data_IF_051754145050
#
_entry.id   IF_051754145050
#
_cell.length_a   1.000
_cell.length_b   1.000
_cell.length_c   1.000
_cell.angle_alpha   90.00
_cell.angle_beta   90.00
_cell.angle_gamma   90.00
#
_symmetry.space_group_name_H-M   'P 1'
#
loop_
_entity.id
_entity.type
_entity.pdbx_description
1 polymer ?
#
# COMPACT_ATOMS: atom_id res chain seq x y z
N UNK A 1 8.49 -2.55 -17.70
CA UNK A 1 7.82 -1.47 -17.83
C UNK A 1 7.25 -0.85 -19.62
N UNK A 2 8.30 -0.83 -19.97
CA UNK A 2 7.80 0.25 -21.50
C UNK A 2 6.81 -0.93 -22.28
N UNK A 3 7.58 -2.20 -22.57
CA UNK A 3 6.21 -3.00 -22.76
C UNK A 3 4.97 -3.57 -22.30
N UNK A 4 4.75 -3.04 -20.92
CA UNK A 4 3.58 -3.53 -20.06
C UNK A 4 2.85 -1.92 -20.24
N UNK A 5 3.57 -0.63 -20.54
CA UNK A 5 2.96 0.44 -20.93
C UNK A 5 1.95 0.20 -21.98
N UNK A 6 2.26 -0.74 -23.01
CA UNK A 6 1.70 -0.85 -24.63
C UNK A 6 0.48 -1.52 -24.18
N UNK A 7 0.29 -2.50 -23.57
CA UNK A 7 -0.77 -3.35 -22.89
C UNK A 7 -1.73 -2.51 -22.08
N UNK A 8 -1.30 -1.74 -20.93
CA UNK A 8 -2.11 -1.02 -20.29
C UNK A 8 -2.81 0.17 -20.95
N UNK A 9 -1.89 0.74 -22.45
CA UNK A 9 -2.23 2.15 -23.15
C UNK A 9 -3.69 1.69 -23.98
N UNK A 10 -2.97 0.03 -24.59
CA UNK A 10 -3.90 -0.17 -25.67
C UNK A 10 -5.29 -0.74 -24.81
N UNK A 11 -5.85 -1.19 -23.69
CA UNK A 11 -6.53 -1.76 -22.92
C UNK A 11 -7.16 -0.23 -22.48
N UNK A 12 -6.57 0.65 -22.23
CA UNK A 12 -7.45 2.38 -21.65
C UNK A 12 -7.99 2.94 -23.17
N UNK A 13 -7.35 2.72 -24.15
CA UNK A 13 -7.83 3.24 -25.31
C UNK A 13 -9.55 2.80 -25.72
N UNK A 14 -8.86 1.10 -25.89
CA UNK A 14 -10.28 0.47 -26.02
C UNK A 14 -11.67 0.64 -25.02
N UNK A 15 -11.26 1.13 -23.81
CA UNK A 15 -12.41 1.17 -22.80
C UNK A 15 -12.73 2.53 -23.36
N UNK A 16 -11.94 3.22 -23.20
CA UNK A 16 -12.34 4.70 -23.42
C UNK A 16 -13.06 5.04 -24.57
N UNK A 17 -12.97 4.00 -25.93
CA UNK A 17 -13.29 4.87 -26.75
C UNK A 17 -14.54 3.41 -27.72
N UNK A 18 -14.52 1.95 -27.34
CA UNK A 18 -14.95 0.86 -27.77
C UNK A 18 -15.87 0.42 -27.16
N UNK A 19 -15.18 0.33 -26.37
CA UNK A 19 -15.83 -0.40 -24.89
C UNK A 19 -17.13 0.19 -24.76
N UNK A 20 -17.85 -0.72 -23.52
CA UNK A 20 -19.32 0.19 -23.37
C UNK A 20 -19.17 1.15 -22.43
N UNK A 21 -19.76 1.59 -22.41
CA UNK A 21 -20.09 3.73 -21.68
C UNK A 21 -20.62 2.94 -20.06
N UNK A 22 -21.38 1.85 -19.71
CA UNK A 22 -22.17 1.60 -18.47
C UNK A 22 -21.57 -0.01 -18.74
N UNK A 23 -21.48 -0.69 -17.36
CA UNK A 23 -20.63 -1.84 -17.18
C UNK A 23 -22.05 -2.67 -15.68
N UNK A 24 -23.14 -1.52 -15.61
CA UNK A 24 -23.95 -2.28 -14.78
C UNK A 24 -25.11 -3.16 -15.32
N UNK A 25 -25.35 -3.16 -15.98
CA UNK A 25 -26.05 -3.93 -17.36
C UNK A 25 -25.31 -5.29 -18.04
N UNK A 26 -24.29 -5.06 -18.95
CA UNK A 26 -23.40 -6.53 -18.86
C UNK A 26 -22.65 -7.05 -18.47
N UNK A 27 -22.27 -6.24 -17.29
CA UNK A 27 -20.89 -7.09 -16.54
C UNK A 27 -21.26 -6.64 -15.02
N UNK A 28 -22.17 -7.31 -14.37
CA UNK A 28 -22.62 -6.44 -13.13
C UNK A 28 -21.26 -6.66 -12.08
N UNK A 29 -20.56 -7.81 -12.39
CA UNK A 29 -19.76 -7.99 -11.47
C UNK A 29 -18.65 -6.72 -11.29
N UNK A 30 -18.39 -6.32 -12.74
CA UNK A 30 -17.49 -5.11 -12.82
C UNK A 30 -18.65 -3.72 -12.69
N UNK A 31 -19.65 -3.68 -12.69
CA UNK A 31 -20.56 -2.32 -12.66
C UNK A 31 -20.43 -2.14 -11.30
N UNK A 32 -20.80 -0.59 -11.26
CA UNK A 32 -20.86 -0.56 -9.85
C UNK A 32 -21.71 0.96 -9.66
N UNK A 33 -22.04 1.21 -8.37
CA UNK A 33 -22.48 2.57 -7.75
C UNK A 33 -21.75 3.01 -6.77
N UNK A 34 -21.19 4.65 -6.56
CA UNK A 34 -20.31 5.06 -5.76
C UNK A 34 -21.01 5.52 -4.22
N UNK A 35 -22.50 5.20 -3.91
CA UNK A 35 -23.16 4.92 -3.19
C UNK A 35 -23.49 3.05 -2.67
N UNK A 36 -23.47 2.47 -3.23
CA UNK A 36 -23.28 0.90 -2.80
C UNK A 36 -22.03 0.75 -2.07
N UNK A 37 -21.92 1.17 -0.84
CA UNK A 37 -21.11 1.00 0.01
C UNK A 37 -20.44 -0.79 0.25
N UNK A 38 -21.16 -1.80 0.02
CA UNK A 38 -20.69 -3.18 -0.54
C UNK A 38 -20.03 -3.30 -1.18
N UNK A 39 -20.21 -2.65 -2.49
CA UNK A 39 -19.51 -3.14 -3.94
C UNK A 39 -18.12 -1.94 -3.63
N UNK A 40 -18.33 -0.83 -2.94
CA UNK A 40 -17.08 0.04 -2.63
C UNK A 40 -15.86 -0.84 -1.75
N UNK A 41 -16.46 -1.22 -0.42
CA UNK A 41 -15.47 -1.74 -0.05
C UNK A 41 -14.82 -3.12 -0.78
N UNK A 42 -15.53 -3.77 -1.13
CA UNK A 42 -15.13 -5.46 -2.01
C UNK A 42 -14.00 -4.77 -2.90
N UNK A 43 -14.12 -3.60 -3.99
CA UNK A 43 -13.21 -2.91 -4.51
C UNK A 43 -11.94 -2.75 -3.55
N UNK A 44 -11.98 -1.94 -2.75
CA UNK A 44 -11.30 -1.68 -1.60
C UNK A 44 -10.41 -2.71 -1.19
N UNK A 45 -11.07 -3.68 -0.63
CA UNK A 45 -10.65 -5.05 -0.12
C UNK A 45 -9.43 -6.33 -1.21
N UNK A 46 -10.25 -5.65 -2.48
CA UNK A 46 -9.64 -6.50 -3.37
C UNK A 46 -8.01 -5.60 -3.53
N UNK A 47 -7.86 -4.13 -3.91
CA UNK A 47 -6.57 -3.58 -3.51
C UNK A 47 -5.67 -3.70 -2.86
N UNK A 48 -6.24 -4.04 -1.19
CA UNK A 48 -5.73 -3.99 -0.15
C UNK A 48 -5.20 -5.45 -0.26
N UNK A 49 -5.84 -6.39 -1.00
CA UNK A 49 -5.09 -7.87 -1.02
C UNK A 49 -3.49 -7.07 -1.69
N UNK A 50 -3.87 -7.45 -2.98
CA UNK A 50 -3.43 -6.65 -4.28
C UNK A 50 -1.92 -5.81 -3.67
N UNK A 51 -1.98 -4.68 -3.00
CA UNK A 51 -1.35 -4.13 -2.14
C UNK A 51 -0.06 -4.91 -1.42
N UNK A 52 -0.82 -6.16 -0.17
CA UNK A 52 -0.31 -7.00 0.35
C UNK A 52 0.30 -7.73 -0.40
N UNK A 53 0.42 -8.00 -1.15
CA UNK A 53 0.80 -9.08 -2.31
C UNK A 53 2.45 -8.30 -2.69
N UNK A 54 1.86 -7.16 -2.38
CA UNK A 54 3.35 -5.94 -3.75
C UNK A 54 4.64 -5.67 -2.43
N UNK A 55 3.98 -5.61 -0.94
CA UNK A 55 4.31 -5.53 -0.18
C UNK A 55 5.61 -7.04 0.07
N UNK A 56 4.50 -8.08 0.02
CA UNK A 56 5.46 -9.02 0.60
C UNK A 56 6.58 -9.64 -0.43
N UNK A 57 6.13 -9.50 -2.15
CA UNK A 57 7.06 -8.76 -3.13
C UNK A 57 8.52 -8.84 -2.61
N UNK A 58 8.73 -7.56 -1.83
CA UNK A 58 9.51 -6.82 -2.19
C UNK A 58 10.41 -8.10 -0.30
N UNK A 59 9.47 -8.47 0.53
CA UNK A 59 10.18 -9.19 1.39
C UNK A 59 10.54 -10.64 1.01
N UNK A 60 9.93 -10.94 -0.01
CA UNK A 60 10.24 -12.00 -1.20
C UNK A 60 11.61 -11.95 -1.74
N UNK A 61 12.33 -10.70 -2.13
CA UNK A 61 13.20 -9.98 -2.95
C UNK A 61 14.71 -10.05 -1.75
N UNK A 62 13.90 -9.42 -0.58
CA UNK A 62 15.06 -9.45 0.26
C UNK A 62 15.82 -10.70 1.27
N UNK A 63 14.87 -11.46 0.86
CA UNK A 63 14.38 -12.65 2.04
C UNK A 63 15.47 -13.98 0.77
N UNK A 64 15.04 -14.38 -0.14
CA UNK A 64 15.23 -15.56 -1.32
C UNK A 64 16.04 -15.40 -1.98
N UNK A 65 15.62 -13.93 -2.20
CA UNK A 65 15.78 -13.45 -3.94
C UNK A 65 17.23 -12.56 -4.31
N UNK A 66 17.92 -13.08 -4.09
CA UNK A 66 19.43 -12.16 -3.85
C UNK A 66 19.51 -10.89 -2.97
N UNK A 67 18.88 -10.84 -2.27
CA UNK A 67 18.72 -9.95 -1.12
C UNK A 67 18.40 -8.72 -1.51
N UNK A 68 18.93 -7.66 -0.46
CA UNK A 68 18.62 -6.30 -1.30
C UNK A 68 20.62 -5.40 -0.43
N UNK A 69 20.35 -4.45 -1.18
CA UNK A 69 21.69 -3.32 -0.60
C UNK A 69 21.55 -3.15 1.04
N UNK A 70 22.09 -3.17 0.99
CA UNK A 70 22.76 -2.83 2.79
C UNK A 70 24.21 -1.83 2.96
N UNK A 71 23.90 -0.30 2.68
CA UNK A 71 24.86 -0.07 2.77
C UNK A 71 25.81 0.08 4.42
N UNK A 72 25.35 -0.36 5.76
CA UNK A 72 25.45 -0.59 6.58
C UNK A 72 26.10 -2.04 6.78
N UNK A 73 26.14 -2.57 6.11
CA UNK A 73 26.98 -4.20 6.06
C UNK A 73 28.50 -4.20 6.67
N UNK A 74 28.41 -4.79 7.24
CA UNK A 74 30.06 -5.32 7.90
C UNK A 74 31.41 -5.19 6.60
N UNK A 75 32.18 -4.05 6.87
CA UNK A 75 33.06 -4.13 5.84
C UNK A 75 32.99 -3.66 4.88
N UNK A 76 31.55 -2.52 4.54
CA UNK A 76 31.54 -1.77 3.58
C UNK A 76 30.05 -1.91 3.05
N UNK A 77 29.26 -1.06 2.25
CA UNK A 77 27.96 -1.63 1.68
C UNK A 77 27.60 -2.32 0.88
N UNK A 78 27.00 -3.53 0.92
CA UNK A 78 27.28 -4.61 0.24
C UNK A 78 26.02 -5.38 -0.18
N UNK A 79 25.24 -6.06 -1.28
CA UNK A 79 23.98 -6.99 -1.60
C UNK A 79 24.13 -7.80 -0.45
N UNK A 80 23.04 -8.20 0.91
CA UNK A 80 23.05 -8.82 1.65
C UNK A 80 21.55 -9.72 1.38
N UNK A 81 21.26 -11.11 2.11
CA UNK A 81 19.95 -11.73 2.10
C UNK A 81 20.21 -10.94 3.54
N UNK A 82 18.43 -10.98 3.64
CA UNK A 82 17.89 -10.49 4.97
C UNK A 82 17.03 -11.74 5.79
N UNK A 83 18.15 -12.85 6.77
CA UNK A 83 17.75 -13.86 7.22
C UNK A 83 17.26 -13.64 8.18
N UNK A 84 17.26 -12.52 9.07
CA UNK A 84 16.34 -12.28 10.46
C UNK A 84 15.63 -10.84 10.34
N UNK A 85 14.63 -11.00 9.71
CA UNK A 85 13.69 -9.71 9.61
C UNK A 85 12.88 -9.62 11.01
N UNK A 86 13.14 -7.90 11.36
CA UNK A 86 12.42 -7.78 12.75
C UNK A 86 10.84 -7.85 12.75
N UNK A 87 10.22 -8.90 13.27
CA UNK A 87 9.10 -9.07 13.66
C UNK A 87 8.06 -8.54 14.87
N UNK A 88 9.29 -8.36 15.67
CA UNK A 88 8.74 -8.01 17.13
C UNK A 88 8.04 -6.68 16.99
N UNK A 89 6.81 -6.36 17.64
CA UNK A 89 5.74 -5.24 17.25
C UNK A 89 6.06 -4.15 17.60
N UNK A 90 6.70 -4.50 18.97
CA UNK A 90 6.52 -2.86 19.71
C UNK A 90 7.91 -2.68 19.28
N UNK A 91 9.10 -2.78 18.50
CA UNK A 91 9.69 -2.37 17.29
C UNK A 91 9.47 -1.29 16.17
N UNK A 92 8.50 -2.28 15.67
CA UNK A 92 7.86 -2.06 14.42
C UNK A 92 6.85 -0.69 14.57
N UNK A 93 5.92 -1.22 15.49
CA UNK A 93 4.81 -0.03 15.37
C UNK A 93 5.32 1.22 16.48
N UNK A 94 6.81 0.82 17.73
CA UNK A 94 7.16 1.77 17.59
C UNK A 94 7.68 2.78 16.62
N UNK A 95 8.04 2.32 16.20
CA UNK A 95 8.55 3.55 14.75
C UNK A 95 7.81 4.74 14.49
N UNK A 96 5.80 4.13 14.46
CA UNK A 96 4.89 4.76 14.07
C UNK A 96 4.41 5.81 15.18
N UNK A 97 4.81 5.57 16.61
CA UNK A 97 4.72 6.42 17.52
C UNK A 97 5.77 7.28 17.96
N UNK A 98 6.78 7.29 17.41
CA UNK A 98 7.67 8.18 17.30
C UNK A 98 7.54 10.00 17.44
N UNK A 99 8.27 10.49 18.01
CA UNK A 99 8.30 11.97 17.47
C UNK A 99 8.63 12.44 16.49
N UNK A 100 7.57 13.30 15.82
CA UNK A 100 8.61 13.64 14.05
C UNK A 100 9.78 14.72 14.43
N UNK A 101 10.16 14.95 15.70
CA UNK A 101 11.21 16.18 15.76
C UNK A 101 12.20 15.52 15.63
N UNK A 102 13.28 16.67 15.80
CA UNK A 102 14.67 15.83 15.91
C UNK A 102 15.13 15.00 16.43
N UNK A 103 15.95 14.23 17.10
CA UNK A 103 16.66 12.98 17.65
C UNK A 103 15.83 11.79 17.66
N UNK A 104 14.37 11.94 17.04
CA UNK A 104 13.50 10.63 16.83
C UNK A 104 12.82 10.64 15.51
N UNK A 105 12.38 11.24 14.82
CA UNK A 105 12.38 11.00 12.84
C UNK A 105 11.58 10.33 12.93
N UNK A 106 10.36 9.81 13.92
CA UNK A 106 9.35 9.16 13.32
C UNK A 106 9.71 7.48 12.43
N UNK A 107 8.86 7.56 11.50
CA UNK A 107 9.22 6.07 10.74
C UNK A 107 10.40 6.34 9.53
N UNK A 108 11.05 7.95 9.13
CA UNK A 108 12.05 8.24 8.86
C UNK A 108 12.93 7.79 9.09
N UNK A 109 13.51 7.35 10.48
CA UNK A 109 14.42 7.30 11.63
C UNK A 109 14.89 5.25 11.70
N UNK A 110 14.20 4.58 10.49
CA UNK A 110 14.67 3.57 10.40
C UNK A 110 15.74 3.63 9.42
N UNK A 111 16.71 2.50 10.42
CA UNK A 111 18.48 2.38 9.96
C UNK A 111 18.94 1.30 10.40
N UNK A 112 18.02 -0.01 9.36
CA UNK A 112 18.73 -1.29 9.58
C UNK A 112 17.78 -1.85 8.28
N UNK A 113 18.06 -2.61 7.90
CA UNK A 113 17.33 -3.89 6.57
C UNK A 113 16.38 -4.34 7.38
N UNK A 114 16.43 -5.11 8.73
CA UNK A 114 16.22 -6.26 9.42
C UNK A 114 14.78 -5.24 9.63
N UNK A 115 14.75 -3.90 10.06
CA UNK A 115 13.34 -3.34 10.45
C UNK A 115 12.87 -2.63 9.03
N UNK A 116 13.17 -2.57 8.16
CA UNK A 116 12.84 -2.67 6.95
C UNK A 116 11.82 -3.32 6.03
N UNK A 117 12.51 -4.66 6.02
CA UNK A 117 11.79 -5.93 5.25
C UNK A 117 10.66 -6.55 6.59
N UNK A 118 10.95 -6.49 7.94
CA UNK A 118 9.94 -6.65 9.04
C UNK A 118 8.79 -6.09 9.17
N UNK A 119 9.17 -4.74 8.62
CA UNK A 119 7.82 -3.49 8.17
C UNK A 119 7.07 -4.01 7.52
N UNK A 120 7.45 -4.57 6.28
CA UNK A 120 6.88 -4.38 4.95
C UNK A 120 6.26 -5.88 5.10
N UNK A 121 6.95 -6.99 5.92
CA UNK A 121 5.90 -8.18 6.54
C UNK A 121 4.55 -7.98 7.17
N UNK A 122 4.22 -6.71 8.51
CA UNK A 122 3.50 -6.10 8.77
C UNK A 122 2.57 -5.73 7.99
N UNK A 123 2.97 -4.89 7.02
CA UNK A 123 1.76 -3.81 6.01
C UNK A 123 1.44 -5.30 4.91
N UNK A 124 1.98 -6.07 4.69
CA UNK A 124 1.84 -7.02 3.67
C UNK A 124 0.53 -7.73 4.33
N UNK A 125 0.73 -8.28 5.73
CA UNK A 125 -0.30 -9.24 6.99
C UNK A 125 -1.21 -7.98 6.93
N UNK A 126 -0.70 -6.77 7.35
CA UNK A 126 -2.06 -6.44 7.82
C UNK A 126 -3.09 -5.91 6.46
N UNK A 127 -2.27 -4.96 5.00
CA UNK A 127 -3.20 -5.35 3.93
C UNK A 127 -3.87 -6.02 3.89
N UNK A 128 -3.83 -7.77 4.00
CA UNK A 128 -4.28 -8.58 3.15
C UNK A 128 -5.32 -9.03 4.53
N UNK A 129 -5.32 -9.00 5.21
CA UNK A 129 -6.29 -9.59 6.45
C UNK A 129 -7.40 -8.39 6.30
N UNK A 130 -6.76 -6.90 6.32
CA UNK A 130 -7.80 -5.82 6.04
C UNK A 130 -8.41 -5.77 5.20
N UNK A 131 -8.31 -6.46 3.87
CA UNK A 131 -8.68 -6.61 2.11
C UNK A 131 -9.61 -7.16 2.70
N UNK A 132 -8.56 -8.61 2.89
CA UNK A 132 -10.43 -9.62 3.57
C UNK A 132 -11.75 -9.37 4.11
N UNK A 133 -11.46 -8.86 5.05
CA UNK A 133 -11.98 -7.71 6.17
C UNK A 133 -13.15 -6.80 5.28
N UNK A 134 -12.42 -5.97 4.51
CA UNK A 134 -13.60 -5.43 3.84
C UNK A 134 -13.75 -5.96 2.74
N UNK A 135 -13.51 -7.52 2.45
CA UNK A 135 -14.54 -8.32 0.96
C UNK A 135 -15.51 -8.57 2.25
N UNK A 136 -15.39 -9.17 3.06
CA UNK A 136 -16.52 -9.98 3.73
C UNK A 136 -17.47 -9.28 4.64
N UNK A 137 -17.13 -7.94 4.75
CA UNK A 137 -17.96 -7.26 5.76
C UNK A 137 -18.88 -5.78 5.17
N UNK A 138 -19.06 -5.18 5.89
CA UNK A 138 -19.85 -3.94 5.24
C UNK A 138 -20.06 -2.83 5.86
N UNK A 139 -20.14 -1.42 5.97
CA UNK A 139 -19.75 -0.28 6.81
C UNK A 139 -20.73 -0.43 7.97
N UNK A 140 -19.93 -0.21 9.04
CA UNK A 140 -20.91 -0.06 10.25
C UNK A 140 -21.64 1.45 10.30
N UNK A 141 -22.63 1.01 10.81
CA UNK A 141 -23.84 2.08 11.44
C UNK A 141 -22.92 3.67 12.04
N UNK A 142 -22.07 3.28 12.25
CA UNK A 142 -21.41 4.83 12.56
C UNK A 142 -20.35 5.08 11.55
N UNK A 143 -19.91 4.63 10.81
CA UNK A 143 -18.54 4.58 9.77
C UNK A 143 -19.92 5.47 8.68
N UNK A 144 -21.17 4.74 8.44
CA UNK A 144 -21.99 5.21 7.26
C UNK A 144 -22.34 6.46 7.62
N UNK A 145 -22.52 7.20 9.17
CA UNK A 145 -22.98 8.22 9.41
C UNK A 145 -21.88 9.48 9.59
N UNK A 146 -20.52 9.44 9.35
CA UNK A 146 -19.13 9.84 9.84
C UNK A 146 -18.72 10.25 8.29
N UNK A 147 -19.17 9.55 6.97
CA UNK A 147 -18.26 9.94 5.95
C UNK A 147 -19.24 10.33 4.23
N UNK A 148 -19.42 10.99 3.74
CA UNK A 148 -20.08 11.17 2.44
C UNK A 148 -19.55 10.12 1.48
N UNK A 149 -21.37 9.76 0.99
CA UNK A 149 -20.47 8.64 -0.21
C UNK A 149 -20.94 8.80 -1.52
N UNK A 150 -20.17 9.27 -1.69
CA UNK A 150 -19.88 9.79 -3.50
C UNK A 150 -18.27 9.71 -3.79
N UNK A 151 -18.62 9.01 -5.30
CA UNK A 151 -16.93 9.40 -5.76
C UNK A 151 -16.28 10.46 -5.76
N UNK A 152 -16.71 11.72 -5.98
CA UNK A 152 -15.84 12.84 -5.44
C UNK A 152 -15.66 12.77 -3.87
N UNK A 153 -16.59 12.15 -3.01
CA UNK A 153 -15.60 12.22 -1.52
C UNK A 153 -14.72 11.09 -1.48
N UNK A 154 -14.86 10.24 -2.24
CA UNK A 154 -13.90 9.23 -2.14
C UNK A 154 -12.15 9.68 -2.80
N UNK A 155 -12.14 10.18 -4.04
CA UNK A 155 -11.18 11.08 -4.35
C UNK A 155 -11.09 11.71 -3.38
N UNK A 156 -11.66 12.60 -2.41
CA UNK A 156 -10.87 13.24 -1.60
C UNK A 156 -10.38 13.04 -0.91
N UNK A 157 -10.23 11.98 -0.50
CA UNK A 157 -9.86 10.96 1.00
C UNK A 157 -9.05 11.08 0.30
N UNK A 158 -8.62 9.80 -0.58
CA UNK A 158 -7.37 9.52 -1.48
C UNK A 158 -6.18 10.99 -1.78
N UNK A 159 -7.04 12.10 -2.31
CA UNK A 159 -5.56 13.04 -2.45
C UNK A 159 -5.29 13.82 -0.80
N UNK A 160 -5.99 13.39 0.07
CA UNK A 160 -5.37 13.53 1.19
C UNK A 160 -4.19 13.20 1.51
N UNK A 161 -5.04 11.34 1.06
CA UNK A 161 -3.63 10.08 1.82
C UNK A 161 -2.54 10.15 0.98
N UNK A 162 -2.20 10.42 -0.22
CA UNK A 162 -1.56 10.89 -1.04
C UNK A 162 -0.59 12.51 -0.94
N UNK A 163 -1.05 12.98 -0.58
CA UNK A 163 -0.47 14.59 -0.23
C UNK A 163 0.69 14.13 1.19
N UNK A 164 -0.41 13.47 1.96
CA UNK A 164 0.71 12.52 3.32
C UNK A 164 1.92 12.27 2.80
N UNK A 165 1.76 11.34 2.03
CA UNK A 165 2.57 10.22 1.29
C UNK A 165 3.72 10.91 0.79
N UNK A 166 3.43 12.34 -0.03
CA UNK A 166 4.36 13.06 -0.67
C UNK A 166 5.18 13.54 -0.01
N UNK A 167 4.71 14.29 1.38
CA UNK A 167 5.59 15.21 2.28
C UNK A 167 6.65 14.10 3.28
N UNK A 168 5.82 12.71 3.10
CA UNK A 168 7.02 11.46 3.81
C UNK A 168 7.84 11.01 3.18
N UNK A 169 7.75 10.44 1.61
CA UNK A 169 8.27 10.69 1.35
C UNK A 169 9.70 11.67 0.64
N UNK A 170 9.66 12.86 0.43
CA UNK A 170 10.38 14.11 0.81
C UNK A 170 10.97 13.94 2.26
N UNK A 171 10.59 13.78 2.90
CA UNK A 171 11.39 13.97 4.35
C UNK A 171 12.53 12.61 4.01
N UNK A 172 11.57 11.40 3.86
CA UNK A 172 12.50 10.13 3.44
C UNK A 172 13.83 10.71 2.66
N UNK A 173 13.46 10.90 1.34
CA UNK A 173 14.91 10.80 0.80
C UNK A 173 16.05 11.89 1.11
N UNK A 174 15.31 13.30 2.42
CA UNK A 174 16.24 14.06 2.37
C UNK A 174 17.02 13.51 3.84
N UNK A 175 16.45 12.85 4.26
CA UNK A 175 17.08 12.53 5.63
C UNK A 175 17.68 11.08 6.02
N UNK A 176 17.29 10.34 5.19
CA UNK A 176 17.44 9.03 5.74
C UNK A 176 18.53 8.16 4.40
N UNK A 177 19.31 7.32 5.52
CA UNK A 177 20.67 7.31 4.42
C UNK A 177 21.09 5.58 4.54
#
# INVERSE_FOLDING_TARGET
HLISSAVLGFGGIYHSLLGPDTLEESFPFFGYDWRDKNKMTTILGIHLCLLGGGALLLVAKAMYLGGVYDTWAPGGGDVRLITTPTLNPIVIFGYVFRSPFGGDGWVVSVNNMEDVIGGHVWVGVLCIVGGLWHIFTKPFAWARRAFVWSGEAYLSYSLAAISMMGFTASLYSWYNN
#
